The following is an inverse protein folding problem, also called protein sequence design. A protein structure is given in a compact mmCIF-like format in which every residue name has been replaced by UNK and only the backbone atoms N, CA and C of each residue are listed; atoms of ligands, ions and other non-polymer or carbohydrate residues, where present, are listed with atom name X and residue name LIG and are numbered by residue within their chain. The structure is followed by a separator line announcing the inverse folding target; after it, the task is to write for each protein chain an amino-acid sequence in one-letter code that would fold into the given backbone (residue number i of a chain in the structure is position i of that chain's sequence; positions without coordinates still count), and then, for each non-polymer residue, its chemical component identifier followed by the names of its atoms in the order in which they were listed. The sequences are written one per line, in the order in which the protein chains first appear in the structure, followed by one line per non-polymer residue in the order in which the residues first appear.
data_IF_491352701844
#
_entry.id   IF_491352701844
#
_cell.length_a   1.000
_cell.length_b   1.000
_cell.length_c   1.000
_cell.angle_alpha   90.00
_cell.angle_beta   90.00
_cell.angle_gamma   90.00
#
_symmetry.space_group_name_H-M   'P 1'
#
loop_
_entity.id
_entity.type
_entity.pdbx_description
1 polymer ?
#
# COMPACT_ATOMS: atom_id res chain seq x y z
N UNK A 1 -11.94 -14.90 -6.89
CA UNK A 1 -11.72 -16.31 -7.22
C UNK A 1 -12.57 -17.03 -8.56
N UNK A 2 -12.85 -15.98 -8.96
CA UNK A 2 -12.92 -16.39 -10.83
C UNK A 2 -11.47 -16.34 -11.67
N UNK A 3 -10.74 -16.02 -11.01
CA UNK A 3 -9.22 -16.67 -11.69
C UNK A 3 -8.79 -17.98 -11.79
N UNK A 4 -9.89 -18.67 -10.38
CA UNK A 4 -8.88 -19.82 -10.37
C UNK A 4 -9.83 -20.81 -11.55
N UNK A 5 -10.79 -20.70 -12.20
CA UNK A 5 -10.99 -21.07 -13.25
C UNK A 5 -11.09 -20.89 -14.47
N UNK A 6 -10.23 -19.53 -14.84
CA UNK A 6 -9.57 -18.84 -16.46
C UNK A 6 -8.32 -19.77 -16.73
N UNK A 7 -8.06 -20.35 -17.40
CA UNK A 7 -7.15 -21.11 -18.01
C UNK A 7 -6.68 -19.86 -19.64
N UNK A 8 -7.06 -18.92 -19.80
CA UNK A 8 -6.74 -18.29 -21.08
C UNK A 8 -6.09 -16.87 -20.22
N UNK A 9 -4.83 -16.56 -20.92
CA UNK A 9 -4.16 -15.43 -21.07
C UNK A 9 -4.99 -13.85 -20.84
N UNK A 10 -5.76 -13.72 -21.86
CA UNK A 10 -7.00 -12.77 -22.34
C UNK A 10 -7.94 -12.66 -21.22
N UNK A 11 -8.50 -13.89 -20.68
CA UNK A 11 -9.67 -13.52 -19.42
C UNK A 11 -8.45 -13.08 -18.35
N UNK A 12 -7.50 -13.48 -17.55
CA UNK A 12 -7.02 -13.48 -16.55
C UNK A 12 -6.30 -11.83 -17.21
N UNK A 13 -5.90 -11.56 -18.08
CA UNK A 13 -5.82 -9.48 -17.82
C UNK A 13 -7.02 -8.96 -17.87
N UNK A 14 -8.27 -9.45 -18.83
CA UNK A 14 -9.91 -9.36 -18.40
C UNK A 14 -10.10 -9.24 -16.69
N UNK A 15 -10.19 -10.02 -16.29
CA UNK A 15 -10.23 -9.97 -14.46
C UNK A 15 -9.75 -9.13 -13.80
N UNK A 16 -8.16 -9.41 -14.49
CA UNK A 16 -7.45 -8.28 -13.45
C UNK A 16 -7.60 -6.99 -13.99
N UNK A 17 -7.96 -6.53 -14.60
CA UNK A 17 -8.30 -4.86 -15.16
C UNK A 17 -9.83 -5.01 -14.46
N UNK A 18 -10.49 -5.60 -14.39
CA UNK A 18 -12.05 -5.26 -13.61
C UNK A 18 -11.56 -5.32 -12.13
N UNK A 19 -10.86 -5.88 -11.44
CA UNK A 19 -10.38 -6.04 -10.68
C UNK A 19 -9.81 -4.43 -10.03
N UNK A 20 -9.13 -4.00 -10.55
CA UNK A 20 -8.29 -2.58 -10.74
C UNK A 20 -9.64 -1.37 -10.35
N UNK A 21 -10.34 -1.75 -11.88
CA UNK A 21 -11.22 -0.80 -11.49
C UNK A 21 -12.19 -0.87 -10.57
N UNK A 22 -12.54 -1.86 -9.93
CA UNK A 22 -13.45 -1.85 -8.83
C UNK A 22 -12.48 -1.19 -7.20
N UNK A 23 -10.88 -1.45 -7.15
CA UNK A 23 -10.15 -1.60 -6.41
C UNK A 23 -9.94 -0.13 -6.54
N UNK A 24 -9.96 0.45 -7.62
CA UNK A 24 -9.73 2.35 -7.91
C UNK A 24 -11.08 2.88 -7.36
N UNK A 25 -12.14 2.60 -7.19
CA UNK A 25 -13.37 3.02 -6.48
C UNK A 25 -13.37 2.95 -5.00
N UNK A 26 -12.54 1.60 -3.91
CA UNK A 26 -12.69 1.90 -2.61
C UNK A 26 -12.11 2.89 -1.77
N UNK A 27 -10.59 3.12 -2.46
CA UNK A 27 -9.50 4.20 -1.27
C UNK A 27 -10.43 5.54 -1.31
N UNK A 28 -10.71 6.17 -2.49
CA UNK A 28 -11.02 7.72 -2.18
C UNK A 28 -12.63 7.76 -1.46
N UNK A 29 -13.08 7.09 -1.36
CA UNK A 29 -14.43 6.79 -0.41
C UNK A 29 -14.11 6.68 1.38
N UNK A 30 -13.37 5.79 1.04
CA UNK A 30 -12.66 5.88 2.60
C UNK A 30 -11.67 7.17 3.36
N UNK A 31 -11.16 7.50 2.46
CA UNK A 31 -10.34 8.65 2.87
C UNK A 31 -11.50 9.75 3.40
N UNK A 32 -12.54 9.95 2.52
CA UNK A 32 -13.49 11.08 2.64
C UNK A 32 -14.56 10.41 3.84
N UNK A 33 -14.91 9.56 3.87
CA UNK A 33 -15.11 8.98 4.90
C UNK A 33 -14.69 9.22 6.46
N UNK A 34 -13.31 8.96 6.74
CA UNK A 34 -12.33 8.97 7.41
C UNK A 34 -12.46 10.49 8.44
N UNK A 35 -12.28 11.14 6.58
CA UNK A 35 -12.02 13.02 7.45
C UNK A 35 -13.85 13.55 7.89
N UNK A 36 -15.02 12.36 7.50
CA UNK A 36 -16.60 13.00 8.21
C UNK A 36 -16.41 12.59 9.72
N UNK A 37 -15.56 11.69 10.38
CA UNK A 37 -15.45 11.58 11.42
C UNK A 37 -14.59 12.17 12.45
N UNK A 38 -13.56 12.74 11.90
CA UNK A 38 -12.11 13.43 12.61
C UNK A 38 -12.20 14.72 12.00
N UNK A 39 -12.43 15.99 13.08
CA UNK A 39 -12.17 17.03 12.42
C UNK A 39 -10.62 17.61 13.01
N UNK A 40 -10.10 17.00 14.13
CA UNK A 40 -8.59 17.07 14.67
C UNK A 40 -8.10 16.09 14.55
N UNK A 41 -6.88 15.68 14.15
CA UNK A 41 -6.14 14.63 14.02
C UNK A 41 -6.18 13.70 12.95
N UNK A 42 -6.26 14.45 11.73
CA UNK A 42 -6.66 14.29 10.52
C UNK A 42 -5.82 13.06 10.45
N UNK A 43 -4.54 13.61 10.41
CA UNK A 43 -3.06 13.08 9.82
C UNK A 43 -2.52 11.38 10.87
N UNK A 44 -3.54 11.31 12.02
CA UNK A 44 -3.29 10.21 12.49
C UNK A 44 -4.22 9.43 12.21
N UNK A 45 -5.51 10.30 11.85
CA UNK A 45 -6.71 8.96 11.24
C UNK A 45 -5.86 8.02 9.46
N UNK A 46 -5.68 8.76 8.69
CA UNK A 46 -5.18 8.71 7.86
C UNK A 46 -3.81 7.89 7.95
N UNK A 47 -3.61 7.82 8.99
CA UNK A 47 -2.14 7.31 9.00
C UNK A 47 -2.47 5.55 9.09
N UNK A 48 -3.17 5.74 10.04
CA UNK A 48 -4.46 4.24 10.64
C UNK A 48 -4.86 3.20 9.38
N UNK A 49 -5.54 4.10 8.56
CA UNK A 49 -5.85 3.70 7.75
C UNK A 49 -4.61 2.94 6.47
N UNK A 50 -4.18 3.78 6.15
CA UNK A 50 -2.94 3.46 5.43
C UNK A 50 -1.66 2.30 6.16
N UNK A 51 -1.59 2.52 7.08
CA UNK A 51 -1.09 1.29 7.72
C UNK A 51 -1.46 -0.08 7.83
N UNK A 52 -3.52 0.28 7.65
CA UNK A 52 -3.89 -1.53 7.61
C UNK A 52 -3.83 -1.63 6.07
N UNK A 53 -3.83 -0.30 5.27
CA UNK A 53 -3.38 -1.13 4.01
C UNK A 53 -2.12 -1.61 3.60
N UNK A 54 -1.12 -0.86 4.34
CA UNK A 54 -0.23 -1.61 4.41
C UNK A 54 0.51 -3.06 4.77
N UNK A 55 -0.82 -3.37 5.51
CA UNK A 55 -0.67 -4.48 6.68
C UNK A 55 -0.84 -5.69 5.81
N UNK A 56 -2.33 -5.27 4.97
CA UNK A 56 -2.92 -5.68 4.28
C UNK A 56 -2.31 -6.28 3.00
N UNK A 57 -1.37 -5.71 2.36
CA UNK A 57 -0.19 -5.84 1.50
C UNK A 57 0.68 -6.69 1.94
N UNK A 58 1.35 -6.91 2.96
CA UNK A 58 2.19 -7.99 3.47
C UNK A 58 1.45 -9.12 3.38
N UNK A 59 0.33 -9.32 3.83
CA UNK A 59 -0.49 -10.49 4.08
C UNK A 59 0.04 -11.77 2.89
N UNK A 60 -0.23 -11.58 1.94
CA UNK A 60 0.05 -12.65 0.68
C UNK A 60 1.35 -13.04 1.32
N UNK A 61 2.64 -12.37 1.42
CA UNK A 61 3.92 -12.79 2.02
C UNK A 61 3.73 -14.04 3.12
N UNK A 62 2.97 -13.69 4.14
CA UNK A 62 3.03 -14.31 5.42
C UNK A 62 2.44 -15.44 5.06
N UNK A 63 0.69 -16.04 3.82
CA UNK A 63 -0.04 -16.65 3.33
C UNK A 63 1.11 -17.55 2.81
N UNK A 64 1.98 -16.96 2.08
CA UNK A 64 3.56 -18.11 1.06
C UNK A 64 4.44 -18.51 2.39
N UNK A 65 4.61 -17.79 3.23
CA UNK A 65 5.37 -18.80 4.13
C UNK A 65 4.86 -19.78 5.41
N UNK A 66 3.54 -19.22 5.63
CA UNK A 66 2.96 -20.16 6.47
C UNK A 66 2.39 -21.89 5.74
N UNK A 67 2.71 -22.01 4.42
CA UNK A 67 1.62 -22.95 3.06
C UNK A 67 2.99 -23.36 2.75
N UNK A 68 4.05 -24.45 3.53
CA UNK A 68 5.00 -24.56 3.05
C UNK A 68 5.31 -25.10 1.30
N UNK A 69 4.20 -25.84 0.81
CA UNK A 69 3.92 -25.69 -0.68
C UNK A 69 3.09 -24.57 -1.23
N UNK A 70 3.74 -24.49 -2.14
CA UNK A 70 3.13 -23.35 -3.41
C UNK A 70 1.84 -23.32 -3.72
N UNK A 71 1.30 -23.39 -2.94
CA UNK A 71 -0.27 -23.45 -3.36
C UNK A 71 -0.72 -21.84 -3.57
N UNK A 72 -0.34 -21.36 -4.66
CA UNK A 72 -1.48 -19.89 -4.70
C UNK A 72 -2.41 -19.56 -4.91
N UNK A 73 -3.46 -20.82 -4.81
CA UNK A 73 -4.71 -20.81 -5.03
C UNK A 73 -5.59 -20.63 -3.58
N UNK A 74 -4.34 -21.14 -2.32
CA UNK A 74 -5.03 -20.56 -0.42
C UNK A 74 -4.68 -18.86 -0.42
N UNK A 75 -3.51 -18.34 -1.02
CA UNK A 75 -3.55 -17.29 -1.39
C UNK A 75 -5.03 -16.10 -2.05
N UNK A 76 -4.91 -17.09 -3.24
CA UNK A 76 -6.45 -16.37 -3.84
C UNK A 76 -8.09 -16.61 -2.75
N UNK A 77 -8.22 -17.74 -2.13
CA UNK A 77 -9.22 -18.30 -1.77
C UNK A 77 -9.25 -17.64 -0.01
N UNK A 78 -7.98 -17.34 0.67
CA UNK A 78 -7.94 -16.45 1.70
C UNK A 78 -8.26 -14.77 1.59
N UNK A 79 -7.36 -14.18 0.43
CA UNK A 79 -7.82 -12.98 0.42
C UNK A 79 -9.03 -12.77 -0.06
N UNK A 80 -9.84 -13.16 -1.17
CA UNK A 80 -10.79 -13.30 -1.11
C UNK A 80 -12.17 -13.32 -0.37
N UNK A 81 -11.86 -14.10 0.51
CA UNK A 81 -12.86 -14.46 1.95
C UNK A 81 -12.61 -13.30 2.59
N UNK A 82 -11.09 -12.69 2.80
CA UNK A 82 -11.05 -11.50 3.86
C UNK A 82 -11.72 -10.56 3.37
N UNK A 83 -11.76 -9.89 1.58
CA UNK A 83 -12.62 -9.07 0.93
C UNK A 83 -13.91 -8.92 0.94
N UNK A 84 -14.35 -9.96 1.18
CA UNK A 84 -16.01 -10.56 1.37
C UNK A 84 -16.03 -10.25 2.56
N UNK A 85 -15.91 -10.43 3.75
CA UNK A 85 -15.57 -10.52 4.91
C UNK A 85 -15.23 -8.89 5.14
N UNK A 86 -14.46 -7.94 4.52
CA UNK A 86 -14.72 -6.99 4.79
C UNK A 86 -15.42 -6.17 4.45
N UNK A 87 -16.11 -6.23 3.07
CA UNK A 87 -17.74 -5.70 2.41
C UNK A 87 -18.58 -6.03 3.23
N UNK A 88 -19.12 -6.77 3.81
CA UNK A 88 -20.25 -7.34 4.84
C UNK A 88 -20.04 -6.13 6.33
N UNK A 89 -18.80 -6.41 6.44
CA UNK A 89 -18.33 -5.53 7.85
C UNK A 89 -18.65 -4.06 7.43
N UNK A 90 -18.10 -2.97 6.39
CA UNK A 90 -18.34 -2.42 5.60
C UNK A 90 -19.71 -2.05 5.51
N UNK A 91 -20.74 -2.71 4.90
CA UNK A 91 -21.71 -2.43 4.47
C UNK A 91 -23.30 -2.47 5.97
N UNK A 92 -22.39 -3.19 7.02
CA UNK A 92 -23.38 -3.86 7.92
C UNK A 92 -23.02 -2.48 9.57
N UNK A 93 -21.87 -2.12 9.43
CA UNK A 93 -21.10 -1.21 10.94
C UNK A 93 -20.94 -0.15 10.37
N UNK A 94 -20.82 0.22 9.05
CA UNK A 94 -20.08 1.64 8.85
C UNK A 94 -21.36 2.86 8.40
N UNK A 95 -20.84 3.85 9.01
CA UNK A 95 -22.00 4.81 8.53
C UNK A 95 -21.38 6.31 8.40
N UNK A 96 -21.41 7.18 7.76
CA UNK A 96 -21.23 8.54 7.54
C UNK A 96 -20.95 9.43 9.30
N UNK A 97 -20.05 10.11 9.26
CA UNK A 97 -19.58 10.93 10.81
C UNK A 97 -19.95 12.05 10.89
N UNK A 98 -20.21 12.60 11.77
CA UNK A 98 -20.92 13.87 12.38
C UNK A 98 -20.27 14.95 11.64
N UNK A 99 -19.12 15.20 11.01
CA UNK A 99 -18.65 16.03 10.61
C UNK A 99 -18.68 15.91 8.61
N UNK A 100 -19.91 16.49 7.85
CA UNK A 100 -20.48 16.54 6.52
C UNK A 100 -19.63 17.49 5.68
N UNK A 101 -18.76 16.82 4.60
CA UNK A 101 -18.40 17.27 3.82
C UNK A 101 -19.73 17.77 2.67
N UNK A 102 -19.39 18.87 2.10
CA UNK A 102 -20.77 19.12 0.91
C UNK A 102 -20.39 18.00 0.07
N UNK A 103 -21.14 17.44 -0.53
CA UNK A 103 -21.11 16.12 -1.95
C UNK A 103 -20.89 17.03 -3.31
N UNK A 104 -20.23 16.99 -3.53
CA UNK A 104 -19.53 17.73 -4.66
C UNK A 104 -19.76 16.74 -5.89
N UNK A 105 -20.70 17.61 -7.30
CA UNK A 105 -21.12 17.17 -8.08
C UNK A 105 -20.09 16.72 -8.74
N UNK A 106 -19.78 15.61 -9.84
CA UNK A 106 -18.89 15.11 -10.39
C UNK A 106 -19.10 16.58 -11.66
N UNK A 107 -18.18 17.08 -11.86
CA UNK A 107 -17.81 18.10 -13.08
C UNK A 107 -16.40 17.94 -14.07
N UNK A 108 -16.54 17.39 -15.37
CA UNK A 108 -15.43 17.31 -15.83
C UNK A 108 -14.04 18.05 -16.11
N UNK A 109 -15.39 19.76 -15.84
CA UNK A 109 -14.28 20.50 -16.15
C UNK A 109 -12.98 21.13 -14.75
N UNK A 110 -13.39 20.30 -13.80
CA UNK A 110 -12.63 20.34 -12.84
C UNK A 110 -11.34 19.81 -12.85
N UNK A 111 -11.09 18.71 -13.78
CA UNK A 111 -9.84 18.00 -14.19
C UNK A 111 -8.80 19.08 -14.75
N UNK A 112 -9.65 20.44 -15.65
CA UNK A 112 -8.89 21.21 -16.02
C UNK A 112 -8.27 22.07 -15.34
N UNK A 113 -8.62 22.38 -14.59
CA UNK A 113 -8.95 23.38 -13.18
C UNK A 113 -7.44 22.93 -12.40
N UNK A 114 -7.63 21.05 -12.07
CA UNK A 114 -6.00 21.33 -10.93
C UNK A 114 -5.11 20.82 -12.21
N UNK A 115 -5.42 20.20 -13.07
CA UNK A 115 -3.79 20.23 -13.85
C UNK A 115 -3.30 22.00 -14.25
N UNK A 116 -4.07 22.89 -14.48
CA UNK A 116 -3.97 24.05 -14.65
C UNK A 116 -3.03 25.21 -13.23
N UNK A 117 -3.90 24.12 -12.05
CA UNK A 117 -3.20 24.39 -10.51
C UNK A 117 -1.76 24.25 -10.59
N UNK A 118 -0.63 25.00 -10.83
CA UNK A 118 0.97 24.43 -10.44
C UNK A 118 0.83 24.07 -9.01
N UNK A 119 0.21 23.90 -8.00
CA UNK A 119 0.46 23.60 -6.81
C UNK A 119 0.02 22.34 -6.72
N UNK A 120 -1.06 21.69 -7.35
CA UNK A 120 -1.95 20.68 -7.16
C UNK A 120 -1.09 19.58 -8.02
N UNK A 121 -0.88 20.37 -9.28
CA UNK A 121 0.11 19.42 -10.23
C UNK A 121 1.61 18.99 -9.62
N UNK A 122 2.11 20.04 -8.88
CA UNK A 122 3.48 19.55 -8.33
C UNK A 122 2.89 18.48 -7.43
N UNK A 123 2.23 18.43 -6.40
CA UNK A 123 1.53 17.37 -5.75
C UNK A 123 1.58 15.78 -6.15
N UNK A 124 0.75 16.22 -7.54
CA UNK A 124 0.13 15.02 -8.03
C UNK A 124 1.67 14.55 -8.90
N UNK A 125 2.25 14.99 -9.09
CA UNK A 125 3.80 14.43 -9.86
C UNK A 125 4.60 13.91 -8.72
N UNK A 126 4.87 14.38 -7.55
CA UNK A 126 5.40 13.89 -6.17
C UNK A 126 4.93 12.70 -5.74
N UNK A 127 3.28 12.60 -5.52
CA UNK A 127 2.70 11.29 -5.28
C UNK A 127 2.65 10.25 -6.52
N UNK A 128 3.08 10.63 -7.85
CA UNK A 128 3.20 9.48 -8.76
C UNK A 128 4.56 9.06 -8.58
N UNK A 129 5.29 9.95 -8.47
CA UNK A 129 6.93 9.39 -8.55
C UNK A 129 6.73 8.76 -6.71
N UNK A 130 6.37 8.49 -5.74
CA UNK A 130 6.56 8.02 -4.51
C UNK A 130 5.65 6.77 -4.97
N UNK A 131 4.62 6.43 -5.62
CA UNK A 131 3.83 5.55 -5.59
C UNK A 131 4.67 4.73 -6.98
N UNK A 132 5.54 5.10 -7.58
CA UNK A 132 6.50 4.45 -8.54
C UNK A 132 7.53 3.82 -7.84
N UNK A 133 8.45 4.06 -6.95
CA UNK A 133 8.95 3.59 -5.93
C UNK A 133 8.43 2.55 -4.44
N UNK A 134 7.22 2.78 -4.47
CA UNK A 134 6.28 2.19 -3.68
C UNK A 134 6.04 0.54 -3.92
N UNK A 135 5.65 0.88 -5.55
CA UNK A 135 4.98 -0.72 -6.02
C UNK A 135 6.20 -1.05 -6.77
N UNK A 136 7.31 -0.76 -7.57
CA UNK A 136 8.32 -1.27 -7.88
C UNK A 136 8.83 -1.79 -6.47
N UNK A 137 9.23 -1.22 -5.43
CA UNK A 137 9.81 -1.80 -3.97
C UNK A 137 8.61 -3.37 -3.58
N UNK A 138 7.62 -3.24 -3.84
CA UNK A 138 6.92 -4.28 -3.45
C UNK A 138 6.61 -5.33 -4.31
N UNK A 139 6.95 -5.12 -5.53
CA UNK A 139 7.11 -5.88 -6.90
C UNK A 139 8.43 -6.89 -7.15
N UNK A 140 9.34 -6.27 -6.82
CA UNK A 140 10.71 -6.84 -6.26
C UNK A 140 11.37 -7.29 -4.95
N UNK A 141 11.01 -6.76 -3.94
CA UNK A 141 11.59 -7.49 -2.80
C UNK A 141 11.25 -9.27 -2.76
N UNK A 142 10.73 -9.60 -3.04
CA UNK A 142 10.46 -11.13 -2.99
C UNK A 142 11.65 -11.60 -3.77
N UNK A 143 11.70 -11.71 -5.16
CA UNK A 143 12.73 -11.58 -5.72
C UNK A 143 14.31 -11.01 -5.14
N UNK A 144 14.35 -9.81 -4.86
CA UNK A 144 15.77 -9.83 -4.19
C UNK A 144 15.95 -10.31 -3.10
N UNK A 145 14.97 -10.29 -2.43
CA UNK A 145 15.12 -11.69 -0.91
C UNK A 145 15.98 -13.05 -1.32
N UNK A 146 15.22 -13.29 -1.81
CA UNK A 146 15.54 -15.08 -2.68
C UNK A 146 16.72 -14.75 -3.65
N UNK A 147 17.22 -13.84 -3.79
CA UNK A 147 18.75 -14.05 -4.08
C UNK A 147 19.32 -13.49 -3.51
N UNK A 148 18.85 -12.54 -2.05
CA UNK A 148 20.12 -12.38 -1.41
C UNK A 148 20.12 -13.71 -0.52
N UNK A 149 19.17 -14.64 -0.70
CA UNK A 149 19.06 -15.79 0.47
C UNK A 149 20.21 -17.35 -0.03
N UNK A 150 20.35 -16.36 -1.63
CA UNK A 150 21.27 -17.89 -2.20
C UNK A 150 23.15 -17.14 -2.04
N UNK A 151 23.21 -15.99 -1.35
CA UNK A 151 24.48 -15.44 -0.85
C UNK A 151 24.86 -15.97 0.38
N UNK A 152 23.77 -15.94 1.69
CA UNK A 152 24.10 -15.74 2.68
C UNK A 152 23.23 -17.18 3.72
N UNK A 153 23.97 -17.54 4.36
CA UNK A 153 23.41 -18.92 4.83
C UNK A 153 22.57 -18.62 6.21
N UNK A 154 22.73 -17.40 7.00
CA UNK A 154 22.02 -17.36 7.79
C UNK A 154 20.97 -16.07 7.27
N UNK A 155 20.02 -16.62 6.75
CA UNK A 155 18.84 -15.45 6.27
C UNK A 155 18.12 -14.57 7.69
N UNK A 156 17.66 -13.37 7.49
CA UNK A 156 16.66 -13.12 8.90
C UNK A 156 15.39 -13.48 8.71
N UNK A 157 14.61 -13.75 9.60
CA UNK A 157 13.55 -13.88 9.91
C UNK A 157 13.06 -15.70 9.13
N UNK A 158 14.26 -16.45 8.63
CA UNK A 158 14.14 -17.96 8.61
C UNK A 158 13.78 -17.66 7.02
N UNK A 159 12.80 -17.17 6.65
CA UNK A 159 12.78 -17.54 5.12
C UNK A 159 12.41 -16.01 4.46
N UNK A 160 12.76 -15.87 2.80
CA UNK A 160 12.35 -14.60 2.27
C UNK A 160 11.45 -13.96 2.37
N UNK A 161 10.36 -14.75 2.46
CA UNK A 161 8.60 -14.89 2.35
C UNK A 161 8.39 -14.05 3.69
N UNK A 162 8.78 -14.68 4.70
CA UNK A 162 8.65 -14.08 6.16
C UNK A 162 9.15 -12.37 6.25
N UNK A 163 10.71 -12.48 6.03
CA UNK A 163 11.36 -11.65 5.48
C UNK A 163 10.04 -10.43 4.89
N UNK A 164 10.12 -10.77 3.51
CA UNK A 164 8.91 -9.69 3.03
C UNK A 164 7.83 -9.01 3.44
N UNK A 165 7.19 -10.70 4.33
CA UNK A 165 6.10 -10.15 5.34
C UNK A 165 6.31 -9.04 6.58
N UNK A 166 7.65 -8.88 7.26
CA UNK A 166 8.32 -8.10 8.30
C UNK A 166 8.28 -6.50 7.73
N UNK A 167 9.25 -6.58 6.45
CA UNK A 167 9.80 -5.80 5.77
C UNK A 167 8.66 -4.69 5.47
N UNK A 168 7.49 -4.85 4.83
CA UNK A 168 6.73 -4.63 3.81
C UNK A 168 5.23 -4.26 5.39
N UNK A 169 5.24 -4.70 6.31
CA UNK A 169 4.41 -4.38 7.56
C UNK A 169 4.59 -3.77 8.48
N UNK A 170 6.03 -3.41 8.61
CA UNK A 170 6.59 -2.38 9.21
C UNK A 170 6.47 -1.10 8.72
N UNK A 171 5.70 -0.83 7.86
CA UNK A 171 5.98 0.08 7.04
C UNK A 171 4.50 1.16 7.61
N UNK A 172 3.47 -0.07 8.19
CA UNK A 172 2.51 0.50 9.04
C UNK A 172 2.60 1.34 10.34
N UNK A 173 3.53 1.12 10.69
CA UNK A 173 4.21 1.59 11.89
C UNK A 173 4.92 3.24 11.34
N UNK A 174 5.66 2.91 10.31
CA UNK A 174 5.83 4.65 9.73
C UNK A 174 4.68 5.47 9.11
N UNK A 175 3.63 4.60 8.75
CA UNK A 175 2.40 5.41 8.00
C UNK A 175 1.62 6.54 9.47
N UNK A 176 1.67 5.17 10.88
CA UNK A 176 1.02 6.02 11.65
C UNK A 176 1.87 7.21 12.13
N UNK A 177 3.16 6.90 12.44
CA UNK A 177 4.51 8.17 12.84
C UNK A 177 4.42 9.51 11.57
N UNK A 178 4.87 8.81 10.15
CA UNK A 178 4.31 10.04 9.52
C UNK A 178 2.86 11.03 9.36
N UNK A 179 1.53 9.88 9.70
CA UNK A 179 0.53 10.78 9.99
C UNK A 179 0.52 12.10 11.26
N UNK A 180 1.05 11.65 12.62
CA UNK A 180 1.22 11.84 13.90
C UNK A 180 2.39 13.10 13.50
N UNK A 181 3.43 13.47 12.61
CA UNK A 181 4.76 14.30 12.47
C UNK A 181 4.00 15.14 11.31
N UNK A 182 3.18 14.59 10.73
CA UNK A 182 2.31 15.48 9.90
C UNK A 182 1.48 16.38 10.11
N UNK A 183 0.47 16.13 11.43
CA UNK A 183 -0.31 17.25 12.43
C UNK A 183 0.46 17.71 12.79
N UNK A 184 2.02 17.59 13.43
CA UNK A 184 2.96 18.43 14.34
C UNK A 184 3.49 19.88 13.57
N UNK A 185 4.19 18.77 12.04
CA UNK A 185 5.28 20.01 11.53
C UNK A 185 4.59 20.30 10.20
N UNK A 186 3.40 20.05 9.96
CA UNK A 186 2.74 20.48 8.80
C UNK A 186 3.52 19.45 7.71
N UNK A 187 1.87 19.20 6.64
CA UNK A 187 2.31 17.96 5.76
C UNK A 187 3.27 18.25 4.61
N UNK A 188 3.79 19.17 4.20
CA UNK A 188 4.80 19.57 3.15
C UNK A 188 5.74 19.08 3.88
N UNK A 189 6.76 19.31 4.72
CA UNK A 189 7.59 19.37 5.42
C UNK A 189 8.17 18.02 5.88
N UNK A 190 6.79 17.33 5.80
CA UNK A 190 7.08 16.02 6.70
C UNK A 190 7.01 14.93 5.66
N UNK A 191 5.83 15.55 4.60
CA UNK A 191 5.93 14.65 3.34
C UNK A 191 7.46 14.36 2.30
N UNK A 192 8.02 15.52 2.26
CA UNK A 192 9.30 16.25 1.19
C UNK A 192 10.31 15.34 1.95
N UNK A 193 10.18 15.17 3.64
CA UNK A 193 11.05 14.82 4.60
C UNK A 193 11.14 13.00 4.35
N UNK A 194 9.87 12.74 4.66
CA UNK A 194 10.15 11.34 4.43
C UNK A 194 10.41 10.96 3.09
N UNK A 195 9.94 11.26 2.11
CA UNK A 195 10.09 11.04 0.43
C UNK A 195 11.56 11.24 0.36
N UNK A 196 12.76 12.11 0.83
CA UNK A 196 13.79 12.10 0.30
C UNK A 196 14.46 10.87 1.66
N UNK A 197 14.40 10.37 2.95
CA UNK A 197 14.51 9.56 3.49
C UNK A 197 14.73 8.41 2.74
N UNK A 198 13.30 7.98 2.01
CA UNK A 198 12.88 6.70 1.48
C UNK A 198 13.58 6.42 -0.26
N UNK A 199 13.56 7.64 -1.02
CA UNK A 199 14.69 7.90 -2.16
C UNK A 199 16.18 7.58 -1.85
N UNK A 200 16.61 8.14 -0.67
CA UNK A 200 17.68 7.87 -0.34
C UNK A 200 18.45 6.28 -0.04
N UNK A 201 17.29 5.53 0.87
CA UNK A 201 17.57 4.47 1.24
C UNK A 201 17.26 3.46 -0.30
N UNK A 202 16.29 3.58 -0.98
CA UNK A 202 15.90 3.15 -2.59
C UNK A 202 17.26 3.18 -3.05
N UNK A 203 18.15 4.15 -3.25
CA UNK A 203 19.27 4.55 -4.05
C UNK A 203 20.46 3.48 -3.53
N UNK A 204 20.59 3.65 -2.20
CA UNK A 204 21.62 2.98 -1.39
C UNK A 204 21.73 1.46 -1.24
N UNK A 205 20.16 0.56 -1.43
CA UNK A 205 20.23 -0.45 -1.60
C UNK A 205 20.91 -1.14 -2.56
N UNK A 206 21.18 -0.09 -3.64
CA UNK A 206 21.50 -0.85 -4.99
C UNK A 206 23.17 -0.97 -4.99
N UNK A 207 23.70 -0.21 -3.86
CA UNK A 207 25.09 -0.61 -3.58
C UNK A 207 25.53 -1.45 -2.53
N UNK A 208 24.10 -1.97 -1.76
CA UNK A 208 24.70 -2.16 -0.67
C UNK A 208 24.24 -4.42 -0.92
N UNK A 209 24.10 -4.24 -2.48
CA UNK A 209 23.75 -5.90 -3.11
C UNK A 209 24.51 -6.99 -2.23
N UNK A 210 25.82 -6.43 -1.71
CA UNK A 210 26.90 -7.85 -1.62
C UNK A 210 26.59 -7.72 0.01
N UNK A 211 25.95 -7.02 0.80
CA UNK A 211 25.87 -6.95 2.16
C UNK A 211 24.90 -7.65 3.15
N UNK A 212 25.46 -7.86 4.06
CA UNK A 212 24.39 -8.72 4.59
C UNK A 212 22.68 -8.23 4.95
N UNK A 213 22.04 -9.36 4.43
CA UNK A 213 20.70 -9.06 4.53
C UNK A 213 19.93 -8.14 5.65
N UNK A 214 20.59 -8.27 6.48
CA UNK A 214 19.87 -7.19 7.84
C UNK A 214 19.94 -5.89 7.34
N UNK A 215 20.73 -5.26 6.75
CA UNK A 215 20.90 -3.76 6.17
C UNK A 215 19.77 -3.32 4.52
N UNK A 216 19.29 -4.57 4.35
CA UNK A 216 18.03 -4.20 3.65
C UNK A 216 16.53 -3.95 4.23
N UNK A 217 17.01 -4.62 5.33
CA UNK A 217 15.49 -4.45 6.70
C UNK A 217 15.20 -3.25 7.11
N UNK A 218 16.29 -2.51 7.38
CA UNK A 218 16.45 -1.13 7.84
C UNK A 218 15.91 0.35 7.31
#
# INVERSE_FOLDING_TARGET
LLLIWIETPYGIIALRFCTGVALSGVYPPVVKLIATWFEKGRGIAMGIIIGALTIGCSMPHLFRALTLDTNWLLVIWSSSLATFISSIIFFLFISEGPFFFARARFDPRQIMLIISNKPLTLVNIGYAGHMWELYAMWAWILVFAQFSQQEFVDFPFGTPEYFCFFVVAVGAIGCIAGGFLSDIFGRCYTTATLMIISGTCAFLIGFLVDGPPVIFAI
#
